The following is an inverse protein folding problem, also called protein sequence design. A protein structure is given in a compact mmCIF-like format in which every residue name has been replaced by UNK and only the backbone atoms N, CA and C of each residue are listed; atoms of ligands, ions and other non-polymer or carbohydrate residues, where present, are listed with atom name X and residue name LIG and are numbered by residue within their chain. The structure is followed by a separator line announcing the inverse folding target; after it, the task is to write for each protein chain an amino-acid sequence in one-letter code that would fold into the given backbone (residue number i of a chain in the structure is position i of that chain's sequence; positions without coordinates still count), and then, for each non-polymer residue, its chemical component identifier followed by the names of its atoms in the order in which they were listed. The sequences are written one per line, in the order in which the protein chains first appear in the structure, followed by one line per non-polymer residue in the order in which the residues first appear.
data_IF_581374543228
#
_entry.id   IF_581374543228
#
_cell.length_a   1.000
_cell.length_b   1.000
_cell.length_c   1.000
_cell.angle_alpha   90.00
_cell.angle_beta   90.00
_cell.angle_gamma   90.00
#
_symmetry.space_group_name_H-M   'P 1'
#
loop_
_entity.id
_entity.type
_entity.pdbx_description
1 polymer ?
#
# COMPACT_ATOMS: atom_id res chain seq x y z
N UNK A 1 -15.65 -18.04 5.57
CA UNK A 1 -16.91 -16.62 5.31
C UNK A 1 -16.01 -16.64 3.42
N UNK A 2 -16.46 -17.70 2.93
CA UNK A 2 -15.81 -17.88 1.57
C UNK A 2 -16.70 -16.88 0.25
N UNK A 3 -16.95 -15.51 0.66
CA UNK A 3 -17.52 -14.49 0.40
C UNK A 3 -16.64 -14.42 -1.14
N UNK A 4 -15.65 -14.41 -1.29
CA UNK A 4 -14.03 -13.89 -2.21
C UNK A 4 -13.86 -15.43 -2.63
N UNK A 5 -14.74 -16.16 -3.75
CA UNK A 5 -14.11 -17.90 -3.88
C UNK A 5 -12.90 -17.31 -4.60
N UNK A 6 -11.98 -16.33 -5.14
CA UNK A 6 -10.81 -16.27 -5.53
C UNK A 6 -10.36 -14.96 -5.01
N UNK A 7 -10.12 -14.68 -3.95
CA UNK A 7 -9.03 -14.09 -2.93
C UNK A 7 -7.57 -14.19 -2.99
N UNK A 8 -7.05 -13.85 -3.90
CA UNK A 8 -5.57 -13.91 -3.35
C UNK A 8 -4.90 -13.63 -2.37
N UNK A 9 -4.38 -14.87 -1.18
CA UNK A 9 -3.91 -14.43 -0.16
C UNK A 9 -2.55 -13.55 0.60
N UNK A 10 -1.93 -13.20 -0.11
CA UNK A 10 -1.06 -12.03 -0.61
C UNK A 10 0.31 -12.93 0.01
N UNK A 11 1.59 -12.33 0.56
CA UNK A 11 2.42 -12.78 0.61
C UNK A 11 3.55 -11.82 1.83
N UNK A 12 2.91 -12.21 3.08
CA UNK A 12 4.00 -11.34 4.09
C UNK A 12 4.99 -12.05 4.74
N UNK A 13 6.54 -12.10 3.57
CA UNK A 13 7.29 -12.76 4.43
C UNK A 13 7.62 -12.84 5.23
N UNK A 14 8.44 -14.10 5.85
CA UNK A 14 9.41 -13.81 7.23
C UNK A 14 10.04 -14.74 7.36
N UNK A 15 11.39 -15.25 7.99
CA UNK A 15 11.95 -16.07 8.00
C UNK A 15 11.78 -17.70 7.81
N UNK A 16 10.93 -18.25 8.36
CA UNK A 16 10.42 -19.45 7.77
C UNK A 16 9.68 -19.64 6.52
N UNK A 17 9.19 -18.34 6.32
CA UNK A 17 8.42 -18.38 4.75
C UNK A 17 9.53 -18.77 3.87
N UNK A 18 11.01 -17.99 4.24
CA UNK A 18 11.77 -17.94 2.83
C UNK A 18 12.81 -18.97 2.76
N UNK A 19 12.43 -19.63 3.85
CA UNK A 19 13.49 -20.77 4.37
C UNK A 19 12.61 -21.75 3.36
N UNK A 20 11.50 -21.87 3.77
CA UNK A 20 10.77 -23.38 2.81
C UNK A 20 10.39 -22.93 1.73
N UNK A 21 10.22 -21.34 1.25
CA UNK A 21 9.72 -21.43 -0.54
C UNK A 21 11.29 -20.76 -1.17
N UNK A 22 12.25 -20.36 -0.53
CA UNK A 22 13.08 -20.04 -1.22
C UNK A 22 14.07 -20.66 -1.29
N UNK A 23 14.81 -21.52 -0.29
CA UNK A 23 15.60 -22.57 0.30
C UNK A 23 16.97 -21.42 0.56
N UNK A 24 16.70 -20.35 1.24
CA UNK A 24 17.98 -19.62 1.55
C UNK A 24 17.43 -19.05 2.84
N UNK A 25 18.29 -18.42 3.52
CA UNK A 25 18.28 -17.78 5.01
C UNK A 25 17.65 -16.48 4.63
N UNK A 26 16.76 -15.68 5.99
CA UNK A 26 16.91 -14.52 6.01
C UNK A 26 18.31 -13.30 6.31
N UNK A 27 18.48 -12.75 5.41
CA UNK A 27 19.23 -11.35 5.47
C UNK A 27 19.23 -10.38 5.86
N UNK A 28 19.89 -9.20 6.24
CA UNK A 28 19.87 -7.88 6.72
C UNK A 28 19.29 -7.40 5.72
N UNK A 29 19.24 -7.62 4.45
CA UNK A 29 18.88 -7.18 3.15
C UNK A 29 17.32 -6.69 2.62
N UNK A 30 16.77 -8.46 3.23
CA UNK A 30 15.80 -8.87 2.77
C UNK A 30 14.56 -8.08 3.75
N UNK A 31 15.16 -7.73 5.21
CA UNK A 31 14.38 -6.62 6.36
C UNK A 31 14.58 -5.11 5.53
N UNK A 32 15.24 -4.74 4.90
CA UNK A 32 15.32 -3.62 4.59
C UNK A 32 14.53 -3.97 3.13
N UNK A 33 14.62 -4.17 2.30
CA UNK A 33 13.65 -4.29 1.04
C UNK A 33 12.40 -4.70 1.74
N UNK A 34 11.91 -5.22 2.20
CA UNK A 34 10.72 -5.61 2.87
C UNK A 34 10.36 -4.50 4.12
N UNK A 35 10.79 -4.03 4.37
CA UNK A 35 10.46 -2.27 5.22
C UNK A 35 10.01 -0.98 4.35
N UNK A 36 10.16 -1.28 3.10
CA UNK A 36 9.73 -0.33 1.92
C UNK A 36 8.69 -1.07 0.87
N UNK A 37 8.19 -2.05 1.36
CA UNK A 37 6.97 -2.75 0.87
C UNK A 37 7.87 -3.53 -0.55
N UNK A 38 8.94 -3.79 -0.47
CA UNK A 38 9.35 -4.58 -1.61
C UNK A 38 9.81 -6.08 -1.30
N UNK A 39 10.60 -7.02 -2.67
CA UNK A 39 10.82 -8.15 -2.54
C UNK A 39 9.63 -8.83 -2.87
N UNK A 40 9.93 -10.02 -1.56
CA UNK A 40 9.00 -11.14 -1.42
C UNK A 40 7.46 -10.66 -1.19
N UNK A 41 7.00 -9.23 -1.03
CA UNK A 41 6.04 -9.22 -0.39
C UNK A 41 4.79 -8.81 -1.67
N UNK A 42 3.59 -9.62 -1.87
CA UNK A 42 2.35 -9.56 -2.64
C UNK A 42 1.45 -9.33 -1.51
N UNK A 43 0.41 -8.48 -1.96
CA UNK A 43 -0.79 -7.51 -1.95
C UNK A 43 -1.92 -7.52 -3.00
N UNK A 44 -3.25 -7.07 -2.56
CA UNK A 44 -4.15 -6.93 -3.56
C UNK A 44 -4.80 -5.26 -3.06
N UNK A 45 -5.34 -5.09 -3.97
CA UNK A 45 -5.93 -3.49 -4.34
C UNK A 45 -6.67 -3.97 -2.84
N UNK A 46 -7.77 -4.88 -2.20
CA UNK A 46 -8.45 -4.69 -1.30
C UNK A 46 -7.76 -5.17 -0.03
N UNK A 47 -6.35 -5.84 0.11
CA UNK A 47 -5.74 -5.61 1.09
C UNK A 47 -4.72 -4.28 1.46
N UNK A 48 -4.71 -3.61 0.28
CA UNK A 48 -4.12 -2.07 0.50
C UNK A 48 -5.34 -1.15 1.32
N UNK A 49 -6.20 -1.86 0.60
CA UNK A 49 -7.50 -0.33 1.01
C UNK A 49 -7.65 -0.78 2.96
N UNK A 50 -7.67 -2.20 2.40
CA UNK A 50 -8.36 -2.54 4.37
C UNK A 50 -6.67 -2.08 5.05
N UNK A 51 -5.75 -2.03 4.75
CA UNK A 51 -4.64 -1.47 5.10
C UNK A 51 -4.65 -0.15 5.76
N UNK A 52 -5.19 0.67 4.92
CA UNK A 52 -5.43 2.39 4.73
C UNK A 52 -6.60 2.02 6.05
N UNK A 53 -7.69 1.47 5.81
CA UNK A 53 -9.00 1.63 6.52
C UNK A 53 -8.20 1.49 8.38
N UNK A 54 -7.35 0.24 8.49
CA UNK A 54 -7.13 0.13 9.55
C UNK A 54 -6.14 0.95 10.32
N UNK A 55 -5.18 1.85 9.58
CA UNK A 55 -4.04 2.82 9.98
C UNK A 55 -5.19 4.23 9.95
N UNK A 56 -5.86 4.88 8.98
CA UNK A 56 -6.58 5.76 9.15
C UNK A 56 -7.76 5.96 10.55
N UNK A 57 -8.34 4.78 11.21
CA UNK A 57 -9.20 4.36 12.15
C UNK A 57 -8.50 3.94 13.18
N UNK A 58 -7.02 3.49 13.54
CA UNK A 58 -6.54 2.84 14.14
C UNK A 58 -7.15 1.25 14.64
N UNK A 59 -7.70 1.12 13.93
CA UNK A 59 -8.87 -0.15 14.50
C UNK A 59 -8.91 -1.07 13.64
N UNK A 60 -9.05 -2.43 13.77
CA UNK A 60 -8.93 -4.06 13.36
C UNK A 60 -10.12 -4.21 12.34
N UNK A 61 -10.51 -2.60 11.32
CA UNK A 61 -11.39 -2.91 10.24
C UNK A 61 -11.26 -4.46 9.47
N UNK A 62 -12.62 -5.11 9.23
CA UNK A 62 -12.45 -5.90 8.40
C UNK A 62 -13.35 -5.69 7.07
N UNK A 63 -13.43 -5.93 5.91
CA UNK A 63 -13.85 -5.77 4.93
C UNK A 63 -15.19 -7.03 4.85
N UNK A 64 -16.25 -6.05 4.50
CA UNK A 64 -17.63 -7.15 4.35
C UNK A 64 -18.26 -6.21 2.96
N UNK A 65 -18.91 -7.47 2.41
CA UNK A 65 -19.70 -7.39 1.13
C UNK A 65 -21.08 -7.19 1.19
N UNK A 66 -21.30 -7.85 2.37
CA UNK A 66 -23.15 -7.53 2.39
C UNK A 66 -23.44 -6.74 3.88
N UNK A 67 -24.44 -5.96 3.49
CA UNK A 67 -24.83 -4.49 4.28
C UNK A 67 -25.37 -5.12 5.03
N UNK A 68 -25.16 -4.38 6.42
CA UNK A 68 -25.97 -4.98 7.70
C UNK A 68 -25.95 -3.70 8.60
N UNK A 69 -27.23 -3.48 9.10
CA UNK A 69 -27.20 -2.20 9.94
C UNK A 69 -26.38 -2.46 11.17
N UNK A 70 -26.19 -3.65 11.85
CA UNK A 70 -25.59 -3.95 12.84
C UNK A 70 -23.84 -2.54 12.69
N UNK A 71 -23.89 -1.93 13.23
CA UNK A 71 -22.37 -1.21 13.56
C UNK A 71 -21.39 -2.02 14.33
N UNK A 72 -20.41 -2.44 13.32
CA UNK A 72 -19.61 -3.05 13.68
C UNK A 72 -18.30 -2.37 14.52
N UNK A 73 -18.52 -2.89 15.65
CA UNK A 73 -17.17 -2.93 17.02
C UNK A 73 -15.87 -3.18 16.97
N UNK A 74 -15.59 -2.44 15.63
CA UNK A 74 -13.80 -2.91 15.52
C UNK A 74 -12.78 -2.77 16.84
N UNK A 75 -12.31 -3.55 17.46
CA UNK A 75 -11.08 -3.79 18.37
C UNK A 75 -10.33 -2.55 17.88
N UNK A 76 -9.33 -1.76 18.78
CA UNK A 76 -7.95 -0.83 18.66
C UNK A 76 -7.19 -1.77 17.97
N UNK A 77 -6.34 -1.45 17.30
CA UNK A 77 -4.99 -2.13 16.55
C UNK A 77 -4.02 -2.08 17.71
N UNK A 78 -4.57 -1.61 18.82
CA UNK A 78 -3.11 -1.26 19.90
C UNK A 78 -1.93 -0.48 19.75
N UNK A 79 -1.89 0.51 18.85
CA UNK A 79 -0.56 1.13 18.01
C UNK A 79 -0.87 2.34 19.10
N UNK A 80 0.29 2.80 19.39
CA UNK A 80 0.70 4.28 19.98
C UNK A 80 0.28 4.87 19.41
N UNK A 81 -0.72 6.38 19.85
CA UNK A 81 -1.11 6.99 19.41
C UNK A 81 -0.47 8.72 18.93
N UNK A 82 1.09 8.57 19.38
CA UNK A 82 2.06 9.40 18.73
C UNK A 82 1.97 9.17 17.68
N UNK A 83 2.84 7.40 17.28
CA UNK A 83 3.44 7.18 16.43
C UNK A 83 2.06 7.28 15.17
N UNK A 84 1.03 6.83 15.09
CA UNK A 84 -0.24 6.70 14.36
C UNK A 84 -0.56 8.29 13.89
N UNK A 85 -0.36 9.33 14.73
CA UNK A 85 -0.80 10.53 14.44
C UNK A 85 0.51 11.39 13.27
N UNK A 86 1.43 10.45 13.64
CA UNK A 86 3.05 11.27 12.78
C UNK A 86 3.00 10.46 11.38
N UNK A 87 2.27 8.76 11.48
CA UNK A 87 1.73 8.56 10.07
C UNK A 87 0.84 9.20 9.63
N UNK A 88 -0.31 9.47 10.13
CA UNK A 88 -1.82 10.28 9.78
C UNK A 88 -1.16 11.64 8.74
N UNK A 89 -0.40 12.25 9.56
CA UNK A 89 0.31 13.40 9.12
C UNK A 89 1.24 13.33 7.84
N UNK A 90 1.78 12.46 7.74
CA UNK A 90 2.73 12.25 6.50
C UNK A 90 1.87 11.38 5.49
N UNK A 91 0.71 10.89 5.81
CA UNK A 91 0.08 10.56 4.59
C UNK A 91 -1.11 11.56 3.92
N UNK A 92 -1.09 12.98 4.91
CA UNK A 92 -1.60 13.99 4.44
C UNK A 92 -0.71 14.92 3.71
N UNK A 93 0.58 14.93 4.16
CA UNK A 93 1.28 15.62 3.58
C UNK A 93 1.85 15.33 1.97
N UNK A 94 1.52 13.88 1.27
CA UNK A 94 1.63 13.46 0.25
C UNK A 94 0.66 13.80 -0.38
N UNK A 95 -0.74 14.48 -0.33
CA UNK A 95 -1.75 15.30 -1.03
C UNK A 95 -1.19 17.06 -1.15
N UNK A 96 -0.72 17.53 0.00
CA UNK A 96 -0.33 18.62 -0.09
C UNK A 96 0.93 19.18 -1.19
N UNK A 97 0.79 20.84 -1.32
CA UNK A 97 1.34 20.91 -2.15
C UNK A 97 2.79 21.08 -1.37
N UNK A 98 3.81 20.51 -2.82
CA UNK A 98 5.16 19.46 -2.35
C UNK A 98 5.12 18.29 -2.28
N UNK A 99 3.86 17.23 -1.81
CA UNK A 99 3.62 15.90 -1.84
C UNK A 99 4.04 15.61 -3.23
N UNK A 100 4.38 14.24 -3.12
CA UNK A 100 4.67 13.16 -4.39
C UNK A 100 3.03 12.95 -5.02
N UNK A 101 1.67 13.31 -4.83
CA UNK A 101 0.48 12.61 -5.07
C UNK A 101 -0.26 14.73 -4.98
N UNK A 102 0.88 15.62 -5.01
CA UNK A 102 -0.15 17.30 -4.87
C UNK A 102 -1.02 17.44 -5.75
N UNK A 103 -0.64 17.07 -7.25
CA UNK A 103 -1.59 17.59 -8.91
C UNK A 103 -3.00 16.13 -8.20
N UNK A 104 -3.32 15.63 -7.50
CA UNK A 104 -4.70 14.33 -7.29
C UNK A 104 -5.10 14.94 -6.11
N UNK A 105 -4.81 16.28 -5.46
CA UNK A 105 -5.23 16.46 -4.38
C UNK A 105 -6.94 16.38 -4.34
N UNK A 106 -7.37 16.11 -3.63
CA UNK A 106 -9.10 16.54 -3.36
C UNK A 106 -9.33 17.27 -2.76
N UNK A 107 -10.27 18.57 -3.08
CA UNK A 107 -10.71 19.41 -1.90
C UNK A 107 -12.00 19.69 -2.19
N UNK A 108 -13.05 19.14 -1.62
CA UNK A 108 -14.49 19.00 -1.43
C UNK A 108 -14.75 19.58 -0.08
N UNK A 109 -15.47 20.82 -0.21
CA UNK A 109 -15.90 21.34 1.48
C UNK A 109 -14.78 21.98 2.21
N UNK A 110 -13.91 21.80 2.00
CA UNK A 110 -12.82 22.21 2.67
C UNK A 110 -12.08 20.78 3.15
N UNK A 111 -12.63 19.80 3.11
CA UNK A 111 -12.10 18.37 3.10
C UNK A 111 -10.76 18.15 2.48
N UNK A 112 -9.75 17.08 2.91
CA UNK A 112 -8.48 16.94 2.72
C UNK A 112 -8.62 15.56 2.44
N UNK A 113 -7.79 14.64 2.04
CA UNK A 113 -7.45 13.84 1.77
C UNK A 113 -5.90 13.44 1.96
N UNK A 114 -6.13 12.09 2.42
CA UNK A 114 -4.21 11.21 2.60
C UNK A 114 -4.17 10.55 2.23
N UNK A 115 -2.61 9.82 1.87
CA UNK A 115 -2.66 8.67 1.06
C UNK A 115 -0.96 8.15 1.04
N UNK A 116 -0.56 7.65 -0.10
CA UNK A 116 0.86 7.22 -0.03
C UNK A 116 0.54 6.87 -1.57
N UNK A 117 1.35 7.27 -2.29
CA UNK A 117 1.92 6.18 -3.58
C UNK A 117 2.84 5.26 -3.75
N UNK A 118 2.75 4.21 -5.01
CA UNK A 118 3.48 3.38 -4.80
C UNK A 118 3.88 2.84 -6.31
N UNK A 119 4.72 2.49 -6.52
CA UNK A 119 5.61 1.47 -8.06
C UNK A 119 6.11 0.57 -7.40
N UNK A 120 4.59 -0.40 -8.01
CA UNK A 120 5.20 -2.01 -8.52
C UNK A 120 5.90 -2.88 -9.58
N UNK A 121 6.78 -3.22 -9.11
CA UNK A 121 8.00 -3.85 -10.19
C UNK A 121 7.55 -4.60 -11.43
N UNK A 122 7.70 -4.27 -12.48
CA UNK A 122 7.23 -5.66 -13.11
C UNK A 122 8.16 -6.77 -13.57
N UNK A 123 9.67 -6.33 -13.57
CA UNK A 123 11.04 -6.68 -14.00
C UNK A 123 11.93 -6.71 -13.20
N UNK A 124 12.96 -7.09 -12.97
CA UNK A 124 14.15 -7.44 -12.60
C UNK A 124 15.41 -6.39 -13.17
N UNK A 125 15.65 -5.18 -12.06
CA UNK A 125 16.95 -4.22 -13.04
C UNK A 125 17.96 -5.12 -12.33
N UNK A 126 18.58 -5.74 -13.44
CA UNK A 126 20.33 -6.74 -13.76
C UNK A 126 21.15 -5.39 -13.03
N UNK A 127 21.75 -5.84 -12.17
CA UNK A 127 23.34 -5.36 -12.08
C UNK A 127 24.48 -4.55 -13.18
N UNK A 128 24.17 -5.38 -14.32
CA UNK A 128 24.72 -4.27 -15.39
C UNK A 128 23.83 -3.30 -15.78
N UNK A 129 22.47 -3.55 -16.42
CA UNK A 129 21.66 -2.22 -16.38
C UNK A 129 21.79 -1.16 -15.08
N UNK A 130 21.82 -1.42 -14.03
CA UNK A 130 21.81 -0.49 -13.04
C UNK A 130 23.45 0.08 -13.31
N UNK A 131 24.28 -0.49 -13.70
CA UNK A 131 26.04 0.61 -14.36
C UNK A 131 25.62 1.14 -15.33
N UNK A 132 24.91 0.57 -15.97
CA UNK A 132 25.07 1.14 -17.71
C UNK A 132 23.78 2.20 -17.86
N UNK A 133 23.41 2.61 -16.86
CA UNK A 133 21.94 3.36 -16.89
C UNK A 133 20.51 2.58 -16.73
N UNK A 134 19.61 2.58 -15.84
CA UNK A 134 18.13 2.08 -15.97
C UNK A 134 17.56 2.94 -16.76
N UNK A 135 17.00 1.73 -17.82
CA UNK A 135 15.87 2.81 -18.83
C UNK A 135 14.51 3.44 -18.00
N UNK A 136 14.11 4.77 -18.56
CA UNK A 136 13.46 5.32 -18.53
C UNK A 136 12.18 4.46 -19.01
N UNK A 137 10.84 4.84 -17.67
CA UNK A 137 9.72 3.87 -18.14
C UNK A 137 9.19 4.47 -19.51
N UNK A 138 9.49 5.37 -20.46
CA UNK A 138 9.32 5.86 -21.61
C UNK A 138 9.92 4.93 -22.67
N UNK A 139 10.93 4.48 -22.36
CA UNK A 139 12.08 3.60 -23.02
C UNK A 139 11.32 2.40 -23.14
N UNK A 140 10.93 1.80 -22.21
CA UNK A 140 10.29 0.16 -21.94
C UNK A 140 9.05 0.39 -22.62
N UNK A 141 9.32 -1.46 -23.84
CA UNK A 141 7.64 -1.53 -24.14
C UNK A 141 6.50 -1.96 -23.03
N UNK A 142 5.49 -1.08 -23.14
CA UNK A 142 4.53 -1.04 -22.65
C UNK A 142 4.28 -2.10 -21.05
N UNK A 143 4.12 -3.34 -22.00
CA UNK A 143 3.75 -4.43 -20.70
C UNK A 143 5.60 -5.09 -19.92
N UNK A 144 6.35 -4.01 -20.10
CA UNK A 144 7.98 -3.98 -19.00
C UNK A 144 7.86 -2.82 -18.36
N UNK A 145 7.22 -2.26 -18.21
CA UNK A 145 6.49 -0.49 -17.19
C UNK A 145 6.29 -1.29 -16.15
N UNK A 146 6.46 -0.53 -15.04
CA UNK A 146 5.77 -0.59 -13.52
C UNK A 146 4.76 -0.25 -13.50
N UNK A 147 3.83 -1.12 -12.34
CA UNK A 147 2.57 -0.37 -12.17
C UNK A 147 2.23 1.02 -11.42
N UNK A 148 1.87 1.97 -11.55
CA UNK A 148 1.20 3.12 -10.55
C UNK A 148 0.28 2.63 -9.76
N UNK A 149 0.52 3.20 -7.83
CA UNK A 149 -0.15 2.56 -6.97
C UNK A 149 -0.50 3.86 -6.46
N UNK A 150 -1.86 4.54 -5.56
CA UNK A 150 -2.05 4.93 -4.71
C UNK A 150 -3.21 4.23 -3.67
N UNK A 151 -3.15 4.58 -2.41
CA UNK A 151 -3.57 3.78 -1.54
C UNK A 151 -4.33 5.39 -0.72
N UNK A 152 -5.35 5.40 -0.66
CA UNK A 152 -5.67 6.49 0.10
C UNK A 152 -6.94 7.18 1.02
N UNK A 153 -7.62 7.85 2.09
CA UNK A 153 -8.46 7.80 2.73
C UNK A 153 -9.00 9.53 2.79
N UNK A 154 -10.02 8.94 2.53
CA UNK A 154 -10.53 10.75 3.38
C UNK A 154 -12.08 10.60 4.08
N UNK A 155 -12.64 11.57 4.68
CA UNK A 155 -11.85 13.27 5.07
C UNK A 155 -10.15 12.76 6.10
N UNK A 156 -9.45 13.37 6.11
CA UNK A 156 -8.60 13.44 7.07
C UNK A 156 -8.76 13.53 8.60
N UNK A 157 -9.58 14.43 8.86
CA UNK A 157 -10.25 14.88 10.31
C UNK A 157 -11.30 13.31 11.05
N UNK A 158 -11.89 13.47 10.10
CA UNK A 158 -13.23 12.77 9.90
C UNK A 158 -12.73 10.81 9.31
N UNK A 159 -11.95 9.97 9.05
CA UNK A 159 -11.88 9.26 7.74
C UNK A 159 -13.44 8.45 7.55
N UNK A 160 -13.80 8.49 6.34
CA UNK A 160 -15.02 7.44 6.35
C UNK A 160 -14.58 6.19 4.92
N UNK A 161 -13.98 6.84 3.85
CA UNK A 161 -13.55 6.30 2.81
C UNK A 161 -11.77 5.84 2.53
N UNK A 162 -11.57 4.91 2.34
CA UNK A 162 -10.34 4.12 2.18
C UNK A 162 -10.55 3.35 0.34
N UNK A 163 -9.47 3.67 -0.35
CA UNK A 163 -9.27 3.40 -1.20
C UNK A 163 -8.44 2.99 -1.98
N UNK A 164 -7.75 2.23 -2.65
CA UNK A 164 -6.72 1.67 -3.53
C UNK A 164 -7.03 2.06 -5.12
N UNK A 165 -5.89 2.36 -6.11
CA UNK A 165 -6.08 2.31 -6.97
C UNK A 165 -5.08 1.77 -7.49
N UNK A 166 -4.87 0.96 -8.64
CA UNK A 166 -3.57 0.53 -9.24
C UNK A 166 -3.61 0.90 -10.74
N UNK A 167 -3.18 1.78 -11.80
CA UNK A 167 -2.38 1.54 -12.79
C UNK A 167 -1.37 0.73 -13.45
N UNK A 168 -2.00 -0.39 -14.39
CA UNK A 168 -1.01 -0.82 -14.87
C UNK A 168 -0.19 -0.49 -15.60
N UNK A 169 1.24 -0.51 -15.69
CA UNK A 169 1.99 -0.18 -16.90
C UNK A 169 2.22 1.01 -17.01
N UNK A 170 1.87 1.76 -15.75
CA UNK A 170 1.74 3.53 -15.94
C UNK A 170 3.57 4.04 -16.49
#
# INVERSE_FOLDING_TARGET
DDILAHEMPGIMPDRRWKEKNIGTFWVHGDTIISGIGQGFILTNCLQLAVMMARVASNKQVKPRLIYSDKNPNFKSLGLQEKNIKHVLNGLEQVTQKGGTASGSAINVNGKKMGGKTGTSQVRNISKAERQSGVLKTEQLQWNLRNHGLFVGYAPTDKPKYAVCVIMEHA
#
